data_IF_260046376676
#
_entry.id   IF_260046376676
#
_cell.length_a   1.000
_cell.length_b   1.000
_cell.length_c   1.000
_cell.angle_alpha   90.00
_cell.angle_beta   90.00
_cell.angle_gamma   90.00
#
_symmetry.space_group_name_H-M   'P 1'
#
loop_
_entity.id
_entity.type
_entity.pdbx_description
1 polymer ?
#
# COMPACT_ATOMS: atom_id res chain seq x y z
N UNK A 1 -18.61 17.20 15.10
CA UNK A 1 -18.05 18.46 13.72
C UNK A 1 -17.07 17.52 13.02
N UNK A 2 -17.06 17.09 11.69
CA UNK A 2 -16.25 16.16 10.88
C UNK A 2 -15.18 17.35 10.46
N UNK A 3 -13.90 17.09 10.85
CA UNK A 3 -12.81 18.00 10.38
C UNK A 3 -12.05 17.63 9.11
N UNK A 4 -12.76 17.93 7.53
CA UNK A 4 -12.23 17.90 6.79
C UNK A 4 -11.05 17.76 6.55
N UNK A 5 -10.84 17.13 5.41
CA UNK A 5 -9.29 17.96 4.89
C UNK A 5 -8.73 18.80 5.31
N UNK A 6 -9.55 20.47 4.60
CA UNK A 6 -9.19 21.46 4.93
C UNK A 6 -9.50 21.92 5.93
N UNK A 7 -9.87 21.65 7.30
CA UNK A 7 -9.36 21.98 8.48
C UNK A 7 -8.20 21.28 8.90
N UNK A 8 -8.26 19.83 8.69
CA UNK A 8 -7.13 19.68 8.79
C UNK A 8 -5.94 20.08 8.29
N UNK A 9 -5.57 20.67 7.16
CA UNK A 9 -4.52 21.24 6.73
C UNK A 9 -4.60 22.57 7.39
N UNK A 10 -5.68 23.28 7.61
CA UNK A 10 -5.26 24.91 9.01
C UNK A 10 -5.34 24.44 10.11
N UNK A 11 -5.48 23.35 10.75
CA UNK A 11 -4.47 22.72 11.88
C UNK A 11 -3.66 22.96 12.07
N UNK A 12 -3.05 22.11 11.75
CA UNK A 12 -1.66 21.38 11.03
C UNK A 12 -1.15 22.72 10.89
N UNK A 13 -1.13 23.65 9.99
CA UNK A 13 -0.75 25.27 9.99
C UNK A 13 -0.54 26.25 11.02
N UNK A 14 -1.55 26.38 11.52
CA UNK A 14 -1.72 27.04 13.03
C UNK A 14 -1.06 25.73 14.28
N UNK A 15 -0.86 25.05 14.00
CA UNK A 15 0.03 24.27 15.00
C UNK A 15 1.38 24.29 14.98
N UNK A 16 1.63 24.52 13.87
CA UNK A 16 3.50 24.85 12.81
C UNK A 16 3.35 26.17 13.24
N UNK A 17 2.75 26.86 13.78
CA UNK A 17 2.97 28.33 13.71
C UNK A 17 3.43 29.05 12.47
N UNK A 18 2.61 28.47 11.38
CA UNK A 18 2.73 28.84 10.24
C UNK A 18 1.46 29.98 9.61
N UNK A 19 1.87 31.33 9.34
CA UNK A 19 1.05 31.80 8.06
C UNK A 19 0.50 31.25 7.14
N UNK A 20 -1.11 31.62 6.25
CA UNK A 20 -0.68 31.09 4.89
C UNK A 20 0.08 31.07 3.52
N UNK A 21 0.76 32.59 3.82
CA UNK A 21 2.05 33.08 3.26
C UNK A 21 3.18 31.94 3.74
N UNK A 22 3.39 31.88 4.86
CA UNK A 22 4.35 31.01 5.41
C UNK A 22 4.35 30.23 4.86
N UNK A 23 3.18 29.07 4.78
CA UNK A 23 3.01 27.83 4.68
C UNK A 23 3.24 27.32 2.75
N UNK A 24 2.73 28.97 2.56
CA UNK A 24 2.99 28.99 1.06
C UNK A 24 4.80 29.01 0.75
N UNK A 25 5.14 29.49 1.03
CA UNK A 25 6.79 29.63 0.90
C UNK A 25 7.58 28.07 1.52
N UNK A 26 7.05 27.90 2.62
CA UNK A 26 7.82 26.31 2.84
C UNK A 26 7.05 25.48 2.27
N UNK A 27 5.98 25.50 1.54
CA UNK A 27 5.50 24.52 0.77
C UNK A 27 6.22 24.35 -1.39
N UNK A 28 6.81 25.60 -1.59
CA UNK A 28 7.37 26.16 -2.55
C UNK A 28 5.79 25.85 -3.47
N UNK A 29 4.51 26.41 -3.11
CA UNK A 29 3.33 26.26 -4.02
C UNK A 29 3.09 28.10 -3.39
N UNK A 30 2.16 27.98 -4.43
CA UNK A 30 1.30 29.34 -4.22
C UNK A 30 0.25 30.00 -3.75
N UNK A 31 0.10 31.23 -2.65
CA UNK A 31 -0.65 31.34 -1.60
C UNK A 31 -1.99 31.20 -1.85
N UNK A 32 -2.18 31.08 -3.67
CA UNK A 32 -3.81 30.99 -3.62
C UNK A 32 -4.05 29.24 -3.43
N UNK A 33 -3.42 28.55 -3.89
CA UNK A 33 -3.16 26.90 -3.60
C UNK A 33 -3.31 26.66 -2.23
N UNK A 34 -2.72 26.83 -1.38
CA UNK A 34 -2.85 26.87 0.07
C UNK A 34 -3.71 27.64 0.26
N UNK A 35 -4.45 28.23 0.28
CA UNK A 35 -6.20 29.03 0.58
C UNK A 35 -7.29 28.16 -0.22
N UNK A 36 -6.96 27.71 -1.50
CA UNK A 36 -7.96 26.80 -1.85
C UNK A 36 -7.71 25.50 -1.29
N UNK A 37 -6.79 25.19 -0.52
CA UNK A 37 -6.45 23.44 0.07
C UNK A 37 -7.15 23.98 1.42
N UNK A 38 -7.11 25.11 2.29
CA UNK A 38 -8.19 25.40 2.97
C UNK A 38 -9.37 25.52 2.98
N UNK A 39 -9.55 26.24 2.27
CA UNK A 39 -11.26 26.58 1.64
C UNK A 39 -11.85 25.28 1.15
N UNK A 40 -11.13 23.93 1.47
CA UNK A 40 -12.10 22.50 0.91
C UNK A 40 -12.26 22.46 -0.64
N UNK A 41 -11.31 23.45 -1.96
CA UNK A 41 -11.33 23.49 -3.05
C UNK A 41 -10.49 22.22 -3.45
N UNK A 42 -10.82 21.40 -4.22
CA UNK A 42 -10.16 20.16 -4.92
C UNK A 42 -8.50 21.21 -5.43
N UNK A 43 -7.54 20.44 -4.69
CA UNK A 43 -6.53 20.25 -4.92
C UNK A 43 -5.73 18.93 -5.05
N UNK A 44 -4.91 18.66 -6.01
CA UNK A 44 -3.58 17.53 -6.54
C UNK A 44 -3.28 16.80 -5.09
N UNK A 45 -3.01 15.29 -5.16
CA UNK A 45 -2.77 14.57 -4.61
C UNK A 45 -1.29 14.75 -4.13
N UNK A 46 -0.44 15.39 -5.20
CA UNK A 46 1.04 15.95 -5.15
C UNK A 46 0.79 17.23 -4.46
N UNK A 47 0.13 18.29 -4.91
CA UNK A 47 -0.01 19.14 -3.62
C UNK A 47 -0.15 19.17 -2.14
N UNK A 48 -1.10 17.87 -1.96
CA UNK A 48 -1.65 17.62 -0.32
C UNK A 48 -0.60 16.94 -0.03
N UNK A 49 0.88 16.01 -0.95
CA UNK A 49 1.78 15.73 -0.56
C UNK A 49 3.06 16.85 -0.17
N UNK A 50 3.08 18.23 -0.92
CA UNK A 50 3.99 18.92 -0.70
C UNK A 50 3.72 19.59 0.89
N UNK A 51 2.16 19.80 0.95
CA UNK A 51 1.71 20.53 2.13
C UNK A 51 2.19 19.89 3.19
N UNK A 52 2.03 18.27 3.18
CA UNK A 52 2.16 17.88 4.28
C UNK A 52 3.41 17.48 5.00
N UNK A 53 4.45 17.26 3.62
CA UNK A 53 5.48 17.60 4.09
C UNK A 53 6.33 19.19 4.81
N UNK A 54 6.08 19.92 4.37
CA UNK A 54 5.97 21.19 5.17
C UNK A 54 5.53 21.82 5.86
N UNK A 55 4.24 20.91 6.80
CA UNK A 55 3.48 20.40 7.94
C UNK A 55 4.53 19.92 9.09
N UNK A 56 5.13 18.72 8.20
CA UNK A 56 5.93 18.08 9.17
C UNK A 56 4.90 16.39 9.76
N UNK A 57 3.90 16.72 8.57
CA UNK A 57 2.65 15.65 8.85
C UNK A 57 2.74 14.50 7.91
N UNK A 58 2.14 12.99 8.09
CA UNK A 58 1.53 12.27 6.86
C UNK A 58 0.75 12.61 5.96
N UNK A 59 0.91 12.82 4.49
CA UNK A 59 -0.55 12.91 3.66
C UNK A 59 -1.75 12.45 4.80
N UNK A 60 -1.38 10.80 4.99
CA UNK A 60 -2.93 10.33 5.60
C UNK A 60 -3.44 11.08 6.78
N UNK A 61 -2.15 12.34 7.66
CA UNK A 61 -2.61 12.58 8.70
C UNK A 61 -3.53 13.75 8.33
N UNK A 62 -3.43 14.18 6.76
CA UNK A 62 -4.24 15.51 6.20
C UNK A 62 -5.77 14.61 6.03
N UNK A 63 -5.70 13.52 5.58
CA UNK A 63 -6.98 12.79 5.66
C UNK A 63 -7.87 11.98 6.47
N UNK A 64 -7.01 12.30 7.83
CA UNK A 64 -7.75 11.61 9.11
C UNK A 64 -9.00 12.72 9.28
N UNK A 65 -10.24 12.06 9.11
CA UNK A 65 -11.12 12.95 10.34
C UNK A 65 -10.90 12.38 11.90
N UNK A 66 -11.30 13.11 12.19
CA UNK A 66 -11.11 12.52 13.61
C UNK A 66 -12.41 11.58 13.53
N UNK A 67 -12.38 10.16 13.24
CA UNK A 67 -13.24 9.13 13.84
C UNK A 67 -13.84 9.56 15.14
N UNK A 68 -14.93 9.49 15.50
CA UNK A 68 -15.49 9.89 16.76
C UNK A 68 -15.22 8.12 17.35
N UNK A 69 -14.50 8.60 18.49
CA UNK A 69 -13.91 7.14 19.25
C UNK A 69 -14.83 6.23 19.33
N UNK A 70 -14.61 5.21 18.35
CA UNK A 70 -15.42 4.45 18.05
C UNK A 70 -15.77 3.61 19.37
N UNK A 71 -17.35 3.79 19.42
CA UNK A 71 -17.78 2.73 21.00
C UNK A 71 -17.13 1.07 20.00
N UNK A 72 -15.91 0.93 20.68
CA UNK A 72 -15.39 -0.37 20.43
C UNK A 72 -15.91 -1.34 20.29
N UNK A 73 -16.25 -1.56 19.05
CA UNK A 73 -16.99 -3.33 18.29
C UNK A 73 -16.47 -3.94 18.68
N UNK A 74 -16.78 -5.39 19.03
CA UNK A 74 -16.25 -6.26 19.19
C UNK A 74 -15.28 -7.19 18.27
N UNK A 75 -15.42 -6.59 17.09
CA UNK A 75 -13.97 -6.65 16.21
C UNK A 75 -13.04 -5.83 16.16
N UNK A 76 -13.05 -4.68 16.85
CA UNK A 76 -11.99 -3.86 16.90
C UNK A 76 -11.22 -4.22 18.45
N UNK A 77 -11.87 -4.49 18.88
CA UNK A 77 -11.22 -5.38 20.03
C UNK A 77 -10.70 -6.84 20.12
N UNK A 78 -11.24 -7.65 18.81
CA UNK A 78 -10.45 -9.08 18.84
C UNK A 78 -9.05 -8.65 17.69
N UNK A 79 -9.26 -6.84 16.75
CA UNK A 79 -8.17 -6.86 15.78
C UNK A 79 -6.97 -6.67 16.53
N UNK A 80 -7.72 -5.98 17.87
CA UNK A 80 -6.25 -5.11 18.78
C UNK A 80 -5.54 -6.91 19.75
N UNK A 81 -6.48 -7.60 19.57
CA UNK A 81 -5.84 -8.87 21.04
C UNK A 81 -4.62 -9.35 20.19
N UNK A 82 -5.31 -9.57 18.44
CA UNK A 82 -4.75 -10.25 17.45
C UNK A 82 -3.37 -9.53 17.03
N UNK A 83 -3.25 -8.15 17.02
CA UNK A 83 -1.95 -7.18 16.97
C UNK A 83 -0.90 -7.24 18.25
N UNK A 84 -1.63 -7.43 19.44
CA UNK A 84 -0.83 -7.76 20.36
C UNK A 84 -0.41 -8.95 20.41
N UNK A 85 -0.81 -9.43 20.46
CA UNK A 85 -0.24 -11.55 20.20
C UNK A 85 1.00 -11.30 18.80
N UNK A 86 0.60 -10.29 17.69
CA UNK A 86 1.15 -10.49 16.59
C UNK A 86 2.73 -9.81 16.89
N UNK A 87 2.49 -7.94 17.87
CA UNK A 87 3.74 -8.01 18.55
C UNK A 87 5.03 -9.02 19.15
N UNK A 88 4.09 -9.31 20.28
CA UNK A 88 5.04 -10.61 20.99
C UNK A 88 5.59 -11.63 19.92
N UNK A 89 4.92 -12.12 19.19
CA UNK A 89 5.70 -13.21 18.17
C UNK A 89 6.63 -12.38 17.55
N UNK A 90 6.39 -11.24 16.92
CA UNK A 90 7.23 -10.19 15.83
C UNK A 90 8.47 -10.10 16.36
N UNK A 91 8.15 -9.33 18.07
CA UNK A 91 9.38 -8.73 18.67
C UNK A 91 8.99 -9.42 20.54
N UNK A 92 9.45 -10.48 20.01
CA UNK A 92 9.82 -11.30 21.59
C UNK A 92 10.70 -10.73 22.71
N UNK A 93 10.42 -10.35 24.01
CA UNK A 93 11.83 -9.71 24.80
C UNK A 93 12.49 -10.73 24.58
N UNK A 94 13.95 -9.64 24.79
CA UNK A 94 15.09 -10.13 24.53
C UNK A 94 15.96 -10.25 25.74
N UNK A 95 16.60 -11.41 26.29
CA UNK A 95 17.24 -11.64 27.51
C UNK A 95 18.43 -11.14 27.65
N UNK A 96 19.98 -11.03 28.38
CA UNK A 96 20.97 -10.83 28.41
C UNK A 96 21.58 -12.06 27.16
N UNK A 97 20.91 -13.33 27.40
CA UNK A 97 21.50 -14.60 26.77
C UNK A 97 20.51 -15.69 25.54
N UNK A 98 19.08 -15.30 26.19
CA UNK A 98 18.44 -15.83 25.70
C UNK A 98 17.16 -14.88 25.29
N UNK A 99 16.31 -15.52 24.23
CA UNK A 99 14.86 -14.70 24.65
C UNK A 99 13.89 -15.19 25.29
N UNK A 100 13.01 -14.37 26.01
CA UNK A 100 12.10 -14.51 27.25
C UNK A 100 11.11 -15.38 26.89
N UNK A 101 10.73 -16.06 25.55
CA UNK A 101 9.92 -16.84 25.06
C UNK A 101 10.35 -17.69 24.85
N UNK A 102 10.02 -19.09 25.05
CA UNK A 102 10.07 -20.46 23.99
C UNK A 102 9.53 -19.91 22.51
N UNK A 103 10.27 -20.26 21.50
CA UNK A 103 9.56 -20.21 20.38
C UNK A 103 8.46 -21.28 19.68
N UNK A 104 8.69 -22.52 20.39
CA UNK A 104 8.00 -23.58 20.84
C UNK A 104 8.62 -25.02 19.85
N UNK A 105 7.80 -25.60 19.78
CA UNK A 105 8.41 -26.84 18.96
C UNK A 105 8.34 -26.64 17.10
N UNK A 106 9.38 -26.99 16.66
CA UNK A 106 9.71 -26.76 15.40
C UNK A 106 8.31 -27.62 14.61
N UNK A 107 7.75 -27.45 14.25
CA UNK A 107 7.09 -27.67 13.08
C UNK A 107 7.16 -29.05 12.30
N UNK A 108 6.54 -29.46 11.05
CA UNK A 108 7.32 -29.66 9.44
C UNK A 108 7.46 -28.99 8.81
N UNK A 109 8.47 -28.50 7.93
CA UNK A 109 8.96 -27.58 7.14
C UNK A 109 7.75 -27.35 6.19
N UNK A 110 7.01 -28.29 5.74
CA UNK A 110 6.15 -28.76 4.91
C UNK A 110 4.96 -27.96 5.29
N UNK A 111 4.60 -28.39 6.30
CA UNK A 111 3.57 -27.85 7.04
C UNK A 111 3.67 -26.01 6.76
N UNK A 112 4.67 -25.59 7.69
CA UNK A 112 5.16 -24.21 7.34
C UNK A 112 4.97 -23.65 6.47
N UNK A 113 5.53 -24.34 5.67
CA UNK A 113 5.08 -23.54 3.87
C UNK A 113 3.97 -23.70 3.07
N UNK A 114 3.16 -25.01 3.53
CA UNK A 114 1.33 -24.57 3.20
C UNK A 114 0.94 -23.61 4.13
N UNK A 115 0.89 -23.26 5.41
CA UNK A 115 0.49 -22.06 6.31
C UNK A 115 0.87 -20.63 5.85
N UNK A 116 2.34 -20.74 4.93
CA UNK A 116 2.46 -19.83 4.68
C UNK A 116 1.52 -19.45 3.44
N UNK A 117 1.50 -20.20 2.12
CA UNK A 117 0.80 -20.15 1.04
C UNK A 117 -0.62 -19.64 1.18
N UNK A 118 -1.50 -20.26 2.64
CA UNK A 118 -2.55 -20.24 2.70
C UNK A 118 -3.13 -18.74 3.52
N UNK A 119 -1.70 -18.20 4.12
CA UNK A 119 -1.78 -17.02 4.43
C UNK A 119 -1.69 -15.75 3.41
N UNK A 120 -0.71 -16.10 2.36
CA UNK A 120 -1.01 -15.45 1.20
C UNK A 120 -2.31 -15.59 0.62
N UNK A 121 -2.78 -16.57 0.48
CA UNK A 121 -4.30 -17.04 -0.61
C UNK A 121 -5.11 -16.13 0.52
N UNK A 122 -5.35 -16.31 2.26
CA UNK A 122 -6.31 -15.56 2.91
C UNK A 122 -6.22 -13.89 2.79
N UNK A 123 -5.01 -13.31 2.86
CA UNK A 123 -4.37 -11.86 2.18
C UNK A 123 -5.32 -11.46 0.56
N UNK A 124 -5.27 -12.12 -0.13
CA UNK A 124 -5.32 -11.72 -1.73
C UNK A 124 -6.98 -11.82 -1.74
N UNK A 125 -7.14 -13.09 -1.34
CA UNK A 125 -9.02 -13.16 -0.60
C UNK A 125 -9.46 -12.30 0.43
N UNK A 126 -8.81 -10.73 0.62
CA UNK A 126 -9.18 -10.22 1.20
C UNK A 126 -9.95 -10.46 2.83
N UNK A 127 -9.33 -11.51 3.40
CA UNK A 127 -9.42 -11.84 4.28
C UNK A 127 -8.68 -11.65 5.67
N UNK A 128 -8.38 -10.34 5.91
CA UNK A 128 -7.47 -9.81 6.82
C UNK A 128 -7.18 -10.27 8.40
N UNK A 129 -8.76 -10.36 8.82
CA UNK A 129 -9.51 -11.01 10.06
C UNK A 129 -9.06 -12.62 10.43
N UNK A 130 -8.28 -13.07 8.98
CA UNK A 130 -7.88 -14.56 9.12
C UNK A 130 -6.69 -14.40 9.40
N UNK A 131 -5.71 -13.28 8.27
CA UNK A 131 -4.21 -13.30 8.20
C UNK A 131 -3.57 -12.75 9.42
N UNK A 132 -4.44 -12.00 10.16
CA UNK A 132 -3.86 -11.61 11.51
C UNK A 132 -4.32 -12.98 12.60
N UNK A 133 -4.92 -13.41 12.59
CA UNK A 133 -5.23 -14.40 13.60
C UNK A 133 -4.17 -15.77 13.21
N UNK A 134 -3.53 -15.73 12.22
CA UNK A 134 -2.60 -16.95 11.47
C UNK A 134 -0.95 -16.66 11.67
N UNK A 135 -0.60 -15.05 11.84
CA UNK A 135 0.48 -14.69 11.98
C UNK A 135 1.42 -14.99 12.95
N UNK A 136 1.08 -14.77 14.25
CA UNK A 136 1.67 -14.92 15.49
C UNK A 136 1.91 -16.82 14.99
N UNK A 137 1.09 -17.86 14.85
CA UNK A 137 1.49 -18.71 14.63
C UNK A 137 2.44 -19.18 14.06
N UNK A 138 2.48 -18.69 12.42
CA UNK A 138 3.82 -18.73 11.39
C UNK A 138 4.77 -18.01 11.78
N UNK A 139 4.99 -17.04 12.47
CA UNK A 139 6.06 -16.39 13.33
C UNK A 139 6.79 -16.96 14.27
N UNK A 140 6.17 -17.96 15.24
CA UNK A 140 6.89 -18.47 16.44
C UNK A 140 7.27 -20.02 15.60
N UNK A 141 6.55 -20.93 15.28
CA UNK A 141 6.97 -21.83 13.96
C UNK A 141 8.10 -21.98 13.23
N UNK A 142 7.80 -20.54 12.42
CA UNK A 142 9.31 -20.49 11.69
C UNK A 142 10.55 -20.04 12.38
N UNK A 143 10.72 -19.20 13.38
CA UNK A 143 11.54 -19.31 14.63
C UNK A 143 12.29 -20.51 14.82
N UNK A 144 11.01 -21.40 15.30
CA UNK A 144 11.68 -22.49 15.90
C UNK A 144 12.62 -23.64 14.90
N UNK A 145 11.94 -23.26 13.81
CA UNK A 145 12.11 -24.13 12.55
C UNK A 145 14.09 -23.60 12.18
N UNK A 146 13.85 -22.42 12.60
CA UNK A 146 15.21 -21.93 11.52
C UNK A 146 16.33 -22.27 13.33
N UNK A 147 15.83 -22.05 14.27
CA UNK A 147 16.32 -22.58 15.74
C UNK A 147 16.91 -23.61 15.57
N UNK A 148 16.10 -24.56 15.06
CA UNK A 148 16.56 -26.03 15.64
C UNK A 148 16.84 -27.43 14.09
N UNK A 149 16.75 -26.46 12.90
CA UNK A 149 17.09 -27.37 11.68
C UNK A 149 18.90 -27.03 11.66
N UNK A 150 19.30 -27.37 10.75
CA UNK A 150 20.98 -27.34 10.24
C UNK A 150 20.99 -27.33 8.77
N UNK A 151 22.17 -26.68 8.18
CA UNK A 151 22.35 -26.85 7.00
C UNK A 151 21.04 -26.92 6.19
N UNK A 152 21.04 -27.36 5.17
CA UNK A 152 20.07 -27.17 3.83
C UNK A 152 18.62 -26.89 4.26
N UNK A 153 18.37 -27.85 5.44
CA UNK A 153 17.02 -27.94 5.95
C UNK A 153 17.06 -26.34 6.59
N UNK A 154 18.02 -25.66 7.31
CA UNK A 154 17.65 -24.90 8.03
C UNK A 154 17.97 -23.29 6.80
N UNK A 155 18.55 -23.36 5.63
CA UNK A 155 18.02 -22.35 4.89
C UNK A 155 16.72 -22.46 4.20
N UNK A 156 16.18 -23.73 3.82
CA UNK A 156 14.78 -23.98 3.97
C UNK A 156 14.03 -23.60 4.76
N UNK A 157 14.14 -23.18 5.92
CA UNK A 157 13.45 -22.88 7.20
C UNK A 157 13.48 -21.14 7.17
N UNK A 158 14.50 -20.79 6.85
CA UNK A 158 14.93 -19.13 6.82
C UNK A 158 14.50 -18.89 5.91
N UNK A 159 14.32 -19.13 4.53
CA UNK A 159 13.11 -18.71 3.10
C UNK A 159 12.11 -18.89 3.62
N UNK A 160 11.29 -20.01 4.36
CA UNK A 160 10.20 -19.80 4.65
C UNK A 160 9.99 -18.89 5.75
N UNK A 161 10.61 -18.77 6.94
CA UNK A 161 10.34 -17.48 7.60
C UNK A 161 10.33 -16.25 6.78
N UNK A 162 10.96 -15.92 5.79
CA UNK A 162 11.28 -14.58 5.02
C UNK A 162 9.73 -14.87 4.65
N UNK A 163 9.04 -15.71 3.87
CA UNK A 163 7.66 -15.20 3.48
C UNK A 163 6.84 -14.95 4.76
N UNK A 164 7.02 -16.01 5.83
CA UNK A 164 5.94 -15.54 6.71
C UNK A 164 6.45 -13.55 7.12
N UNK A 165 7.55 -13.69 7.39
CA UNK A 165 8.01 -11.73 7.43
C UNK A 165 6.99 -10.90 6.96
N UNK A 166 7.44 -11.13 5.33
CA UNK A 166 6.78 -10.83 4.26
C UNK A 166 5.30 -9.84 4.16
N UNK A 167 4.65 -11.99 4.21
CA UNK A 167 3.54 -11.80 4.44
C UNK A 167 2.99 -10.76 6.07
N UNK A 168 3.61 -10.94 6.90
CA UNK A 168 3.08 -9.62 8.10
C UNK A 168 3.60 -8.36 7.37
N UNK A 169 4.87 -7.89 7.27
CA UNK A 169 4.96 -6.47 6.24
C UNK A 169 3.94 -6.04 5.62
N UNK A 170 3.24 -6.99 4.70
CA UNK A 170 2.66 -6.77 3.90
C UNK A 170 1.09 -6.38 4.72
N UNK A 171 0.83 -7.36 5.84
CA UNK A 171 -0.63 -7.03 6.40
C UNK A 171 -0.36 -5.86 7.75
N UNK A 172 0.50 -5.46 8.30
CA UNK A 172 0.85 -4.36 9.06
C UNK A 172 1.06 -3.19 8.32
N UNK A 173 1.53 -2.94 7.05
CA UNK A 173 1.50 -2.22 5.96
C UNK A 173 0.01 -1.49 5.90
N UNK A 174 -0.63 -2.73 5.67
CA UNK A 174 -1.82 -2.19 5.08
C UNK A 174 -3.16 -1.99 6.56
N UNK A 175 -2.85 -2.46 7.54
CA UNK A 175 -3.56 -1.83 8.66
C UNK A 175 -2.78 -0.56 9.40
N UNK A 176 -1.90 0.17 8.76
CA UNK A 176 -1.04 1.18 8.57
C UNK A 176 -0.17 0.49 10.57
N UNK A 177 0.27 -0.31 10.91
CA UNK A 177 1.07 -0.48 12.07
C UNK A 177 2.55 -0.94 11.68
N UNK A 178 2.87 0.85 11.17
CA UNK A 178 4.39 1.13 10.50
C UNK A 178 5.43 0.68 10.98
N UNK A 179 5.67 0.99 12.44
CA UNK A 179 6.49 0.27 12.93
C UNK A 179 7.23 -0.88 13.12
N UNK A 180 6.14 -1.79 13.31
CA UNK A 180 6.12 -3.27 13.37
C UNK A 180 6.09 -3.87 12.01
N UNK A 181 5.94 -3.11 10.75
CA UNK A 181 5.45 -3.66 8.84
C UNK A 181 6.91 -2.92 9.34
N UNK A 182 7.84 -2.44 9.32
CA UNK A 182 9.22 -1.96 9.13
C UNK A 182 10.32 -2.80 9.99
N UNK A 183 9.86 -3.35 10.82
CA UNK A 183 10.98 -4.56 11.86
C UNK A 183 10.56 -5.81 10.97
N UNK A 184 9.30 -6.03 10.33
CA UNK A 184 9.16 -7.31 9.69
C UNK A 184 10.38 -7.73 8.47
N UNK A 185 9.93 -6.22 7.78
CA UNK A 185 10.06 -6.31 6.25
C UNK A 185 12.40 -6.29 6.32
N UNK A 186 12.49 -5.57 7.26
CA UNK A 186 14.01 -5.33 7.24
C UNK A 186 14.58 -6.66 7.96
N UNK A 187 13.60 -7.45 9.01
CA UNK A 187 14.28 -9.25 9.16
C UNK A 187 14.40 -9.99 8.11
N UNK A 188 13.12 -9.56 7.35
CA UNK A 188 13.16 -10.63 5.56
C UNK A 188 13.82 -10.67 5.33
N UNK A 189 14.64 -9.43 4.69
CA UNK A 189 15.46 -8.55 3.66
C UNK A 189 16.77 -9.11 4.54
N UNK A 190 16.83 -9.09 6.02
CA UNK A 190 18.38 -9.41 6.86
C UNK A 190 18.29 -11.33 6.14
N UNK A 191 17.73 -12.19 6.91
CA UNK A 191 17.28 -13.15 6.51
C UNK A 191 17.53 -13.72 4.97
N UNK A 192 16.84 -13.30 4.13
CA UNK A 192 17.19 -13.47 2.83
C UNK A 192 18.51 -13.34 1.56
N UNK A 193 19.13 -12.12 2.69
CA UNK A 193 20.45 -11.79 2.14
C UNK A 193 21.32 -13.00 2.86
N UNK A 194 21.49 -13.32 4.07
CA UNK A 194 22.22 -14.56 4.49
C UNK A 194 21.84 -16.03 3.95
N UNK A 195 20.34 -15.98 3.39
CA UNK A 195 20.22 -17.54 2.74
C UNK A 195 20.61 -16.88 1.13
N UNK A 196 21.25 -16.17 0.69
CA UNK A 196 21.67 -16.10 -0.20
C UNK A 196 20.67 -15.72 -1.33
N UNK A 197 19.17 -15.77 -0.86
CA UNK A 197 18.03 -15.24 -1.96
C UNK A 197 18.03 -13.89 -2.30
N UNK A 198 18.85 -13.31 -3.07
CA UNK A 198 18.86 -11.87 -3.95
C UNK A 198 17.66 -11.36 -4.17
N UNK A 199 17.13 -12.08 -5.07
CA UNK A 199 15.43 -12.01 -5.31
C UNK A 199 14.40 -12.03 -4.27
N UNK A 200 14.64 -12.65 -3.46
CA UNK A 200 13.61 -12.58 -2.42
C UNK A 200 14.09 -11.38 -1.49
N UNK A 201 15.08 -11.31 -1.21
CA UNK A 201 15.69 -10.00 -0.44
C UNK A 201 15.34 -8.23 -1.04
N UNK A 202 15.31 -8.79 -2.55
CA UNK A 202 14.60 -7.25 -3.34
C UNK A 202 12.93 -7.07 -3.39
N UNK A 203 12.29 -8.20 -2.92
CA UNK A 203 11.18 -8.54 -2.72
C UNK A 203 10.57 -7.76 -1.52
N UNK A 204 11.55 -8.14 -0.37
CA UNK A 204 11.37 -7.58 0.78
C UNK A 204 11.83 -5.64 0.73
N UNK A 205 12.83 -5.43 -0.36
CA UNK A 205 12.73 -3.70 -0.89
C UNK A 205 11.77 -3.59 -1.48
N UNK A 206 10.89 -3.81 -2.52
CA UNK A 206 9.85 -3.44 -3.01
C UNK A 206 8.84 -3.16 -1.75
N UNK A 207 8.84 -4.32 -0.80
CA UNK A 207 7.60 -3.70 0.08
C UNK A 207 7.95 -2.85 0.98
N UNK A 208 9.43 -2.12 1.60
CA UNK A 208 10.49 -1.54 2.88
C UNK A 208 9.45 0.04 1.70
N UNK A 209 9.91 -0.05 0.51
CA UNK A 209 9.28 1.28 -0.68
C UNK A 209 8.11 1.32 -0.31
N UNK A 210 6.91 0.66 -0.70
CA UNK A 210 6.10 0.69 -0.54
C UNK A 210 5.61 1.49 1.20
N UNK A 211 6.07 0.76 2.17
CA UNK A 211 6.12 1.63 3.40
C UNK A 211 6.59 2.83 3.39
N UNK A 212 7.67 2.86 2.94
CA UNK A 212 8.20 4.35 2.67
C UNK A 212 7.37 5.19 2.29
N UNK A 213 7.03 5.19 0.84
CA UNK A 213 5.90 5.51 0.43
C UNK A 213 4.27 6.65 1.30
N UNK A 214 4.21 5.40 2.08
CA UNK A 214 2.60 5.61 3.33
C UNK A 214 3.55 6.09 4.17
N UNK A 215 4.67 6.44 4.42
CA UNK A 215 4.95 7.69 5.29
C UNK A 215 5.59 8.87 4.88
N UNK A 216 5.30 9.35 3.86
CA UNK A 216 6.06 10.18 3.14
C UNK A 216 7.31 10.39 2.89
N UNK A 217 7.55 9.19 3.08
CA UNK A 217 10.01 9.60 2.78
C UNK A 217 10.06 8.82 1.21
N UNK A 218 9.75 10.01 0.70
CA UNK A 218 9.83 9.58 -0.93
C UNK A 218 11.00 9.82 -1.69
N UNK A 219 12.24 10.54 -1.09
CA UNK A 219 13.29 10.52 -1.21
C UNK A 219 14.19 9.12 -1.10
N UNK A 220 13.82 8.79 0.14
CA UNK A 220 14.30 7.60 0.88
C UNK A 220 14.12 5.86 -0.12
N UNK A 221 12.67 6.29 -0.44
CA UNK A 221 11.87 5.09 -1.43
C UNK A 221 12.28 4.97 -2.78
N UNK A 222 12.84 6.48 -3.71
CA UNK A 222 13.02 6.39 -4.53
C UNK A 222 14.66 5.42 -4.79
N UNK A 223 15.54 6.78 -3.70
CA UNK A 223 16.76 6.08 -3.42
C UNK A 223 17.27 4.94 -3.34
N UNK A 224 16.25 3.84 -2.48
CA UNK A 224 16.30 2.67 -1.86
C UNK A 224 16.20 1.88 -3.53
N UNK A 225 14.86 2.32 -3.91
CA UNK A 225 14.41 1.21 -5.12
C UNK A 225 15.37 1.55 -6.03
N UNK A 226 15.92 2.69 -6.76
CA UNK A 226 16.57 2.62 -7.74
C UNK A 226 17.80 2.06 -7.56
N UNK A 227 18.73 2.03 -6.73
CA UNK A 227 19.76 0.99 -5.86
C UNK A 227 19.37 -0.05 -6.59
N UNK A 228 18.47 -0.79 -5.65
CA UNK A 228 18.19 -2.43 -5.86
C UNK A 228 17.69 -2.24 -6.96
N UNK A 229 17.26 -1.50 -8.02
CA UNK A 229 16.88 -1.88 -9.44
C UNK A 229 18.00 -1.89 -10.41
N UNK A 230 19.26 -0.98 -10.01
CA UNK A 230 20.65 -1.06 -10.62
C UNK A 230 21.34 -2.60 -10.11
N UNK A 231 21.27 -3.14 -9.09
CA UNK A 231 22.10 -3.87 -8.68
C UNK A 231 21.62 -5.86 -9.01
N UNK A 232 20.40 -5.50 -9.15
CA UNK A 232 19.48 -6.79 -9.97
C UNK A 232 19.46 -6.40 -11.21
N UNK A 233 19.83 -5.54 -12.07
CA UNK A 233 19.44 -5.58 -13.52
C UNK A 233 19.58 -6.75 -14.44
N UNK A 234 18.48 -7.30 -14.99
CA UNK A 234 18.40 -8.39 -15.65
C UNK A 234 19.25 -8.34 -17.12
N UNK A 235 19.73 -9.51 -17.56
CA UNK A 235 20.08 -9.60 -18.88
C UNK A 235 19.35 -10.55 -19.43
N UNK A 236 18.24 -9.64 -20.12
CA UNK A 236 17.02 -9.59 -20.54
C UNK A 236 16.59 -11.22 -21.04
N UNK A 237 17.71 -11.49 -21.96
CA UNK A 237 17.73 -13.11 -22.33
C UNK A 237 18.16 -14.42 -21.40
N UNK A 238 18.37 -14.25 -20.06
CA UNK A 238 18.31 -15.22 -19.25
C UNK A 238 17.37 -15.00 -17.93
N UNK A 239 16.44 -13.42 -18.48
CA UNK A 239 15.72 -13.39 -16.95
C UNK A 239 14.69 -14.42 -16.60
N UNK A 240 14.44 -14.54 -15.67
CA UNK A 240 13.04 -15.56 -15.51
C UNK A 240 12.38 -14.16 -15.31
N UNK A 241 10.45 -14.86 -15.65
CA UNK A 241 9.73 -14.20 -15.59
C UNK A 241 9.46 -13.55 -14.21
N UNK A 242 10.22 -14.42 -12.77
CA UNK A 242 10.24 -13.65 -11.22
C UNK A 242 11.25 -12.58 -11.16
N UNK A 243 12.30 -12.98 -11.88
CA UNK A 243 13.25 -11.64 -12.32
C UNK A 243 12.99 -9.83 -12.38
N UNK A 244 12.18 -10.21 -14.02
CA UNK A 244 11.14 -9.29 -14.48
C UNK A 244 10.38 -8.61 -13.76
N UNK A 245 9.64 -9.47 -12.85
CA UNK A 245 8.36 -9.06 -12.36
C UNK A 245 9.27 -8.21 -10.89
N UNK A 246 9.88 -8.31 -10.02
CA UNK A 246 10.98 -8.28 -9.37
C UNK A 246 11.08 -6.87 -9.46
N UNK A 247 12.10 -6.79 -10.73
CA UNK A 247 12.89 -5.65 -11.11
C UNK A 247 11.98 -4.20 -11.77
N UNK A 248 10.84 -4.66 -12.31
CA UNK A 248 9.96 -3.98 -12.78
C UNK A 248 8.67 -3.26 -11.73
N UNK A 249 8.46 -4.18 -10.45
CA UNK A 249 7.91 -3.36 -9.51
C UNK A 249 8.96 -2.61 -9.02
N UNK A 250 10.26 -2.46 -8.80
CA UNK A 250 11.21 -1.28 -8.14
C UNK A 250 11.42 -0.23 -9.23
N UNK A 251 11.24 -0.53 -10.71
CA UNK A 251 10.75 0.66 -11.14
C UNK A 251 9.52 1.15 -10.75
N UNK A 252 8.44 0.49 -10.78
CA UNK A 252 7.21 1.21 -10.15
C UNK A 252 7.35 1.96 -9.01
N UNK A 253 7.91 1.66 -7.88
CA UNK A 253 8.17 2.50 -6.84
C UNK A 253 9.35 3.40 -7.43
N UNK A 254 10.29 3.63 -7.69
CA UNK A 254 10.72 4.85 -8.14
C UNK A 254 10.03 6.07 -8.81
N UNK A 255 9.27 5.22 -9.78
CA UNK A 255 8.31 6.33 -10.07
C UNK A 255 7.57 6.78 -9.69
N UNK A 256 7.04 6.14 -8.71
CA UNK A 256 5.50 6.34 -7.61
C UNK A 256 6.74 7.34 -6.49
N UNK A 257 7.44 7.34 -6.37
CA UNK A 257 7.95 8.21 -5.45
C UNK A 257 8.57 9.31 -6.33
N UNK A 258 9.06 9.28 -7.03
CA UNK A 258 9.61 10.47 -8.47
C UNK A 258 8.38 11.07 -8.38
N UNK A 259 7.32 10.97 -8.87
CA UNK A 259 5.84 11.74 -8.98
C UNK A 259 5.54 12.43 -7.88
N UNK A 260 5.59 11.84 -6.73
CA UNK A 260 5.15 12.98 -5.27
C UNK A 260 6.30 13.64 -4.84
N UNK A 261 7.58 13.52 -5.13
CA UNK A 261 8.64 14.24 -5.18
C UNK A 261 8.63 15.39 -6.37
N UNK A 262 7.60 15.62 -6.94
CA UNK A 262 7.78 16.83 -8.63
C UNK A 262 9.08 16.27 -9.06
N UNK A 263 9.40 14.80 -9.23
CA UNK A 263 10.46 14.83 -10.66
C UNK A 263 9.83 14.05 -11.72
N UNK A 264 9.44 14.78 -12.42
CA UNK A 264 8.27 14.10 -13.49
C UNK A 264 9.21 13.44 -15.09
N UNK A 265 10.54 13.91 -14.88
CA UNK A 265 11.76 13.50 -15.76
C UNK A 265 12.21 11.92 -15.34
N UNK A 266 12.36 11.75 -14.06
CA UNK A 266 12.90 10.66 -13.25
C UNK A 266 11.74 9.51 -13.07
N UNK A 267 10.68 9.83 -13.11
CA UNK A 267 9.05 9.46 -13.11
C UNK A 267 9.09 8.32 -14.57
N UNK A 268 9.38 9.60 -15.08
CA UNK A 268 8.93 9.23 -17.15
C UNK A 268 10.25 7.79 -17.37
N UNK A 269 11.06 8.64 -16.70
CA UNK A 269 12.55 7.21 -17.06
C UNK A 269 12.05 5.62 -16.57
N UNK A 270 12.00 5.60 -15.17
CA UNK A 270 11.72 5.16 -14.34
C UNK A 270 10.32 3.89 -15.25
N UNK A 271 8.94 4.78 -15.63
CA UNK A 271 7.99 4.16 -16.00
C UNK A 271 8.35 3.63 -17.47
N UNK A 272 9.25 4.04 -18.14
CA UNK A 272 10.20 3.41 -19.56
C UNK A 272 10.39 1.93 -18.89
N UNK A 273 11.23 1.37 -17.66
CA UNK A 273 12.43 0.89 -17.67
C UNK A 273 11.25 -0.19 -16.84
N UNK A 274 9.95 -0.21 -16.31
CA UNK A 274 9.19 -0.96 -16.01
C UNK A 274 8.01 -1.34 -17.03
N UNK A 275 7.96 -0.95 -17.69
CA UNK A 275 6.85 -0.74 -19.40
C UNK A 275 8.37 -1.67 -20.16
N UNK A 276 9.37 -1.69 -20.47
CA UNK A 276 9.93 -2.39 -20.66
C UNK A 276 10.17 -4.37 -20.52
N UNK A 277 10.48 -4.21 -18.54
CA UNK A 277 9.92 -5.64 -17.93
C UNK A 277 8.45 -5.76 -18.24
N UNK A 278 7.72 -5.15 -18.13
CA UNK A 278 6.09 -5.53 -18.16
C UNK A 278 6.33 -5.92 -19.68
N UNK A 279 6.65 -5.53 -20.63
CA UNK A 279 6.45 -6.02 -22.23
C UNK A 279 7.47 -7.48 -22.40
N UNK A 280 8.76 -7.63 -21.59
CA UNK A 280 9.06 -9.04 -21.70
C UNK A 280 8.56 -10.36 -20.78
N UNK A 281 7.54 -9.62 -19.82
CA UNK A 281 6.88 -10.55 -19.38
C UNK A 281 5.81 -11.06 -20.07
N UNK A 282 5.13 -9.99 -20.62
CA UNK A 282 3.87 -10.27 -22.00
C UNK A 282 2.49 -10.88 -21.25
N UNK A 283 2.53 -11.00 -19.66
CA UNK A 283 1.68 -11.42 -18.47
C UNK A 283 1.05 -10.56 -17.63
N UNK A 284 0.52 -10.89 -16.73
CA UNK A 284 -0.20 -10.36 -15.19
C UNK A 284 1.04 -11.80 -14.04
N UNK A 285 1.76 -11.51 -13.65
CA UNK A 285 1.98 -12.62 -12.83
C UNK A 285 1.46 -12.17 -11.57
N UNK A 286 0.71 -13.12 -11.14
CA UNK A 286 -0.16 -12.84 -10.46
C UNK A 286 0.31 -14.30 -9.39
N UNK A 287 0.92 -15.65 -10.18
CA UNK A 287 1.04 -17.07 -9.86
C UNK A 287 2.08 -16.87 -8.70
N UNK A 288 2.76 -16.27 -8.35
CA UNK A 288 4.08 -16.05 -7.43
C UNK A 288 3.65 -15.79 -5.97
N UNK A 289 4.06 -16.71 -5.15
CA UNK A 289 3.78 -16.23 -3.86
C UNK A 289 4.35 -15.49 -3.47
N UNK A 290 5.72 -15.04 -3.92
CA UNK A 290 6.60 -13.65 -3.39
C UNK A 290 6.83 -12.79 -3.69
N UNK A 291 5.78 -12.09 -5.04
CA UNK A 291 5.82 -11.02 -5.57
C UNK A 291 4.92 -10.13 -4.08
N UNK A 292 5.41 -8.78 -4.23
CA UNK A 292 4.79 -7.44 -3.24
C UNK A 292 3.20 -7.51 -3.92
N UNK A 293 2.99 -6.95 -4.88
CA UNK A 293 1.93 -6.51 -5.92
C UNK A 293 1.36 -7.54 -6.93
N UNK A 294 2.04 -8.19 -7.51
CA UNK A 294 2.40 -8.84 -8.71
C UNK A 294 2.78 -7.65 -9.65
N UNK A 295 2.84 -7.85 -10.90
CA UNK A 295 3.62 -7.07 -12.04
C UNK A 295 3.19 -7.60 -13.29
N UNK A 296 2.99 -6.60 -14.34
CA UNK A 296 2.87 -7.25 -15.76
C UNK A 296 2.58 -6.18 -16.20
N UNK A 297 1.78 -5.79 -17.75
CA UNK A 297 1.41 -5.04 -18.58
C UNK A 297 -0.02 -3.87 -17.99
N UNK A 298 -0.66 -4.76 -17.41
CA UNK A 298 -1.76 -4.35 -16.78
C UNK A 298 -1.60 -3.66 -15.70
N UNK A 299 -0.88 -4.29 -14.62
CA UNK A 299 -0.58 -3.20 -13.40
C UNK A 299 0.97 -2.60 -13.89
N UNK A 300 1.83 -2.20 -14.85
CA UNK A 300 2.37 -1.04 -15.23
C UNK A 300 1.40 0.26 -15.70
N UNK A 301 0.29 -0.43 -16.23
CA UNK A 301 -0.29 0.81 -17.27
C UNK A 301 -1.16 1.32 -15.93
N UNK A 302 -1.72 0.79 -15.29
CA UNK A 302 -2.45 0.80 -13.97
C UNK A 302 -1.39 1.64 -12.78
N UNK A 303 -0.56 2.00 -12.61
CA UNK A 303 0.63 2.82 -12.06
C UNK A 303 0.93 4.15 -12.95
N UNK A 304 0.58 3.76 -14.21
CA UNK A 304 0.81 5.24 -15.11
C UNK A 304 -0.41 6.19 -15.02
N UNK A 305 -1.76 5.52 -15.17
CA UNK A 305 -2.67 6.07 -14.55
C UNK A 305 -3.01 6.80 -12.94
N UNK A 306 -2.45 6.05 -12.01
CA UNK A 306 -2.24 6.94 -10.88
C UNK A 306 -1.49 7.54 -10.68
N UNK A 307 -0.41 7.51 -11.62
CA UNK A 307 0.38 8.83 -12.04
C UNK A 307 -0.33 10.77 -12.02
N UNK A 308 -1.44 10.29 -13.18
CA UNK A 308 -2.54 11.10 -13.58
C UNK A 308 -3.36 11.87 -12.62
N UNK A 309 -4.01 10.60 -11.59
CA UNK A 309 -4.20 10.66 -10.60
C UNK A 309 -3.67 11.84 -9.36
N UNK A 310 -2.49 11.69 -9.16
CA UNK A 310 -1.68 12.63 -8.63
C UNK A 310 -1.28 13.72 -8.49
N UNK A 311 -1.16 14.18 -10.34
CA UNK A 311 -1.12 15.43 -10.55
C UNK A 311 -2.37 15.86 -10.76
N UNK A 312 -3.23 15.05 -10.62
CA UNK A 312 -4.57 15.83 -11.06
C UNK A 312 -5.55 15.99 -12.19
N UNK A 313 -4.52 14.90 -13.08
CA UNK A 313 -5.10 15.06 -14.72
C UNK A 313 -6.41 13.85 -14.64
N UNK A 314 -7.22 14.34 -14.25
CA UNK A 314 -8.78 13.99 -13.93
C UNK A 314 -9.33 13.46 -14.99
N UNK A 315 -9.56 14.20 -16.39
CA UNK A 315 -9.95 13.86 -17.64
C UNK A 315 -8.95 12.64 -17.80
N UNK A 316 -7.65 12.98 -17.63
CA UNK A 316 -6.90 11.81 -18.63
C UNK A 316 -6.77 10.53 -17.65
N UNK A 317 -7.36 10.17 -16.54
CA UNK A 317 -7.45 9.09 -15.83
C UNK A 317 -8.79 8.21 -16.06
N UNK A 318 -9.84 9.41 -16.34
CA UNK A 318 -11.06 8.72 -16.61
C UNK A 318 -11.12 8.35 -18.26
N UNK A 319 -10.47 8.92 -19.25
CA UNK A 319 -10.34 8.61 -20.51
C UNK A 319 -9.48 7.14 -20.51
N UNK A 320 -8.09 6.67 -19.70
CA UNK A 320 -7.55 6.01 -20.13
C UNK A 320 -8.22 4.52 -18.90
N UNK A 321 -8.84 4.69 -18.43
CA UNK A 321 -9.92 3.56 -17.34
C UNK A 321 -10.25 2.10 -17.80
N UNK A 322 -10.62 2.61 -19.03
CA UNK A 322 -11.51 1.41 -20.11
C UNK A 322 -10.51 1.43 -21.38
N UNK A 323 -9.82 1.54 -21.48
CA UNK A 323 -8.92 1.91 -22.96
C UNK A 323 -7.78 1.32 -23.58
N UNK A 324 -6.86 1.08 -23.85
CA UNK A 324 -5.86 0.41 -24.70
C UNK A 324 -5.55 -1.11 -23.92
N UNK A 325 -4.80 -0.69 -23.03
CA UNK A 325 -3.90 -2.08 -21.96
C UNK A 325 -5.32 -2.39 -21.06
N UNK A 326 -6.20 -1.29 -20.44
CA UNK A 326 -7.02 -1.63 -19.43
C UNK A 326 -8.35 -1.90 -20.05
N UNK A 327 -8.86 -1.74 -21.11
CA UNK A 327 -9.39 -2.77 -22.10
C UNK A 327 -9.66 -4.24 -21.37
N UNK A 328 -11.01 -4.70 -21.66
CA UNK A 328 -11.71 -5.60 -21.05
C UNK A 328 -11.21 -6.86 -22.34
N UNK A 329 -10.79 -6.51 -23.28
CA UNK A 329 -10.35 -7.64 -24.07
C UNK A 329 -9.13 -7.55 -23.81
N UNK A 330 -7.89 -6.49 -23.60
CA UNK A 330 -6.64 -6.37 -23.42
C UNK A 330 -6.21 -6.92 -21.77
N UNK A 331 -7.24 -6.83 -20.70
CA UNK A 331 -7.04 -7.47 -19.23
C UNK A 331 -7.31 -9.00 -19.66
N UNK A 332 -8.39 -9.34 -20.95
CA UNK A 332 -7.93 -10.99 -20.86
C UNK A 332 -7.08 -11.49 -21.51
N UNK A 333 -6.15 -10.92 -22.28
CA UNK A 333 -5.48 -11.43 -22.78
C UNK A 333 -3.81 -11.55 -21.74
N UNK A 334 -3.66 -10.29 -21.10
CA UNK A 334 -2.81 -10.18 -20.14
C UNK A 334 -2.69 -11.26 -19.03
N UNK A 335 -3.91 -11.07 -18.93
CA UNK A 335 -4.75 -11.40 -16.97
C UNK A 335 -4.77 -10.16 -16.03
N UNK A 336 -5.43 -10.57 -15.38
CA UNK A 336 -6.06 -10.00 -14.60
C UNK A 336 -5.16 -9.72 -13.43
N UNK A 337 -4.63 -7.82 -12.83
CA UNK A 337 -3.94 -7.73 -11.81
C UNK A 337 -4.41 -7.88 -10.38
N UNK A 338 -3.87 -7.71 -9.41
CA UNK A 338 -4.09 -8.27 -7.89
C UNK A 338 -5.26 -7.30 -7.47
N UNK A 339 -6.13 -8.03 -6.28
CA UNK A 339 -6.99 -7.53 -6.27
C UNK A 339 -6.85 -5.73 -5.48
N UNK A 340 -5.85 -5.82 -4.75
CA UNK A 340 -5.33 -4.64 -3.98
C UNK A 340 -4.85 -3.45 -5.67
N UNK A 341 -4.39 -3.85 -6.82
CA UNK A 341 -3.93 -2.86 -7.28
C UNK A 341 -5.05 -2.59 -8.05
N UNK A 342 -5.98 -3.67 -8.52
CA UNK A 342 -7.47 -3.19 -9.45
C UNK A 342 -7.68 -2.34 -8.15
N UNK A 343 -8.79 -2.55 -7.29
CA UNK A 343 -8.85 -1.92 -6.02
C UNK A 343 -8.91 -0.32 -5.97
N UNK A 344 -7.42 -0.07 -5.88
CA UNK A 344 -6.60 1.07 -6.24
C UNK A 344 -6.73 1.96 -7.53
N UNK A 345 -6.57 1.54 -8.51
CA UNK A 345 -7.22 1.79 -9.49
C UNK A 345 -8.84 2.49 -9.85
N UNK A 346 -9.57 1.89 -9.30
CA UNK A 346 -10.88 2.26 -8.92
C UNK A 346 -11.41 3.35 -8.20
N UNK A 347 -10.49 3.34 -7.01
CA UNK A 347 -10.38 4.28 -5.91
C UNK A 347 -9.98 5.53 -6.68
N UNK A 348 -8.95 5.55 -7.65
CA UNK A 348 -8.65 7.15 -8.47
C UNK A 348 -9.44 7.26 -9.51
N UNK A 349 -10.12 6.43 -10.20
CA UNK A 349 -11.18 6.58 -11.12
C UNK A 349 -12.85 7.07 -10.15
N UNK A 350 -12.87 6.36 -8.70
CA UNK A 350 -14.18 7.11 -7.61
C UNK A 350 -13.53 8.62 -7.29
N UNK A 351 -12.49 8.82 -7.59
CA UNK A 351 -11.87 10.29 -7.01
C UNK A 351 -11.93 11.27 -7.50
N UNK A 352 -11.79 10.74 -9.54
CA UNK A 352 -11.85 11.26 -10.25
C UNK A 352 -13.35 11.27 -11.18
N UNK A 353 -14.27 10.76 -10.46
CA UNK A 353 -15.59 11.32 -10.72
C UNK A 353 -16.40 12.42 -9.53
N UNK A 354 -15.61 12.04 -8.37
CA UNK A 354 -16.04 13.21 -7.45
C UNK A 354 -15.46 14.12 -8.12
N UNK A 355 -14.29 14.46 -8.12
CA UNK A 355 -13.69 15.58 -8.75
C UNK A 355 -14.12 16.45 -9.81
N UNK A 356 -14.72 15.81 -10.49
CA UNK A 356 -15.62 16.36 -11.85
C UNK A 356 -17.33 16.03 -11.39
N UNK A 357 -17.84 16.11 -10.31
CA UNK A 357 -19.10 16.54 -9.77
C UNK A 357 -20.34 14.95 -9.76
N UNK A 358 -19.17 13.76 -10.94
CA UNK A 358 -20.27 12.70 -10.84
C UNK A 358 -20.46 11.73 -9.83
N UNK A 359 -20.99 12.11 -8.66
CA UNK A 359 -21.31 11.82 -7.17
C UNK A 359 -21.77 10.41 -7.70
N UNK A 360 -22.69 10.10 -8.89
CA UNK A 360 -23.70 8.76 -8.93
C UNK A 360 -22.40 7.71 -9.56
N UNK A 361 -21.86 7.85 -10.35
CA UNK A 361 -20.35 7.06 -10.86
C UNK A 361 -19.46 6.67 -9.56
N UNK A 362 -18.97 8.00 -8.83
CA UNK A 362 -18.22 7.60 -7.55
C UNK A 362 -19.09 6.45 -6.78
N UNK A 363 -20.04 6.80 -6.00
CA UNK A 363 -20.92 6.18 -5.27
C UNK A 363 -20.87 4.48 -5.89
N UNK A 364 -20.92 4.26 -6.77
CA UNK A 364 -20.80 3.28 -8.03
C UNK A 364 -20.05 1.84 -8.21
N UNK A 365 -18.75 2.89 -8.35
CA UNK A 365 -17.37 2.31 -7.89
C UNK A 365 -16.76 2.44 -6.19
N UNK A 366 -17.30 2.83 -5.61
CA UNK A 366 -17.52 2.32 -3.81
C UNK A 366 -18.30 1.24 -4.05
N UNK A 367 -19.18 0.72 -4.12
CA UNK A 367 -20.56 0.08 -4.10
C UNK A 367 -19.77 -1.33 -4.92
N UNK A 368 -19.18 -1.19 -5.71
CA UNK A 368 -18.34 -2.43 -6.47
C UNK A 368 -17.18 -2.59 -5.57
N UNK A 369 -16.34 -1.80 -5.31
CA UNK A 369 -15.04 -1.79 -4.41
C UNK A 369 -15.83 -3.07 -3.00
N UNK A 370 -16.77 -2.05 -2.20
CA UNK A 370 -17.13 -2.66 -1.22
C UNK A 370 -17.53 -4.99 -1.37
N UNK A 371 -18.10 -4.57 -2.30
CA UNK A 371 -18.80 -5.87 -3.04
C UNK A 371 -17.78 -6.84 -3.39
N UNK A 372 -16.80 -6.99 -3.62
CA UNK A 372 -15.23 -7.83 -4.33
C UNK A 372 -14.23 -7.24 -3.52
N UNK A 373 -14.16 -6.26 -2.50
CA UNK A 373 -13.00 -6.01 -1.65
C UNK A 373 -13.01 -4.78 -0.47
N UNK A 374 -14.22 -5.58 0.35
CA UNK A 374 -14.94 -4.77 1.42
C UNK A 374 -14.01 -4.68 2.61
N UNK A 375 -13.00 -5.35 3.36
CA UNK A 375 -12.82 -5.63 4.03
C UNK A 375 -11.41 -4.64 3.64
N UNK A 376 -10.80 -4.82 2.80
CA UNK A 376 -9.40 -3.81 2.00
C UNK A 376 -9.86 -2.09 2.38
N UNK A 377 -11.05 -2.32 1.80
CA UNK A 377 -11.74 -0.82 1.55
C UNK A 377 -12.20 -0.18 2.52
N UNK A 378 -12.24 -0.79 3.74
CA UNK A 378 -12.35 -0.01 5.15
C UNK A 378 -10.44 0.31 5.45
N UNK A 379 -9.46 -0.25 5.33
CA UNK A 379 -8.39 0.44 5.13
C UNK A 379 -7.62 1.51 4.32
N UNK A 380 -8.88 2.11 3.47
CA UNK A 380 -8.22 2.71 2.53
C UNK A 380 -8.82 4.23 2.44
N UNK A 381 -7.90 5.41 3.42
CA UNK A 381 -8.52 7.30 3.02
C UNK A 381 -9.04 7.36 2.12
N UNK A 382 -8.48 7.21 0.91
CA UNK A 382 -9.16 7.73 -0.42
C UNK A 382 -10.51 7.15 -0.31
N UNK A 383 -11.19 6.01 -0.11
CA UNK A 383 -12.44 5.86 -0.21
C UNK A 383 -13.05 6.46 0.74
N UNK A 384 -12.52 7.30 2.04
CA UNK A 384 -13.34 8.18 3.50
C UNK A 384 -13.37 9.18 2.37
N UNK A 385 -12.31 9.51 1.99
CA UNK A 385 -12.10 10.94 1.05
C UNK A 385 -13.25 11.31 0.06
N UNK A 386 -13.63 10.22 -0.80
CA UNK A 386 -14.62 9.97 -1.45
C UNK A 386 -16.09 10.09 -1.20
N UNK A 387 -15.81 9.07 -0.08
CA UNK A 387 -17.48 9.52 0.42
C UNK A 387 -17.48 10.91 0.81
N UNK A 388 -17.00 10.72 1.65
CA UNK A 388 -16.91 12.62 2.89
C UNK A 388 -17.53 13.72 1.63
N UNK A 389 -16.77 13.60 0.26
CA UNK A 389 -16.80 14.59 -0.36
C UNK A 389 -18.44 14.31 -1.04
N UNK A 390 -18.95 12.94 -1.77
CA UNK A 390 -20.42 12.66 -2.16
C UNK A 390 -20.88 13.59 -0.71
N UNK A 391 -21.16 13.37 0.64
CA UNK A 391 -22.11 13.66 1.39
C UNK A 391 -22.05 14.95 1.62
N UNK A 392 -20.94 15.65 1.22
CA UNK A 392 -20.46 17.41 1.33
C UNK A 392 -21.24 17.95 0.49
N UNK A 393 -21.26 17.53 -0.94
CA UNK A 393 -21.54 18.18 -1.94
C UNK A 393 -23.38 17.57 -2.34
N UNK A 394 -23.79 17.03 -1.59
CA UNK A 394 -25.32 16.50 -1.57
C UNK A 394 -26.29 17.63 -1.16
N UNK A 395 -27.08 17.89 -2.04
CA UNK A 395 -28.14 19.08 -1.74
C UNK A 395 -29.33 18.49 -1.33
N UNK A 396 -29.53 17.31 -1.45
CA UNK A 396 -30.94 15.91 -0.99
C UNK A 396 -30.61 14.96 0.51
N UNK A 397 -31.70 14.30 0.23
CA UNK A 397 -31.70 13.00 1.67
C UNK A 397 -30.60 12.29 1.09
N UNK A 398 -29.98 11.56 2.15
CA UNK A 398 -28.85 10.57 2.13
C UNK A 398 -30.01 9.19 1.36
N UNK A 399 -29.22 8.59 0.34
CA UNK A 399 -30.18 7.24 0.06
C UNK A 399 -29.27 6.26 0.99
N UNK A 400 -30.54 5.11 1.03
CA UNK A 400 -29.75 3.57 1.95
C UNK A 400 -28.69 3.30 1.75
N UNK A 401 -28.07 3.70 -0.08
CA UNK A 401 -26.48 3.05 -0.04
C UNK A 401 -25.37 4.22 0.60
N UNK A 402 -25.74 5.51 0.33
CA UNK A 402 -25.06 6.60 0.92
C UNK A 402 -24.85 5.86 2.47
N UNK A 403 -25.76 5.95 3.39
CA UNK A 403 -25.59 5.28 4.51
C UNK A 403 -24.62 4.44 4.89
N UNK A 404 -25.48 3.20 4.53
CA UNK A 404 -24.96 2.09 4.29
C UNK A 404 -23.07 1.83 4.27
N UNK A 405 -22.32 2.58 2.85
CA UNK A 405 -21.18 3.06 2.86
C UNK A 405 -20.67 3.44 3.21
N UNK A 406 -21.31 4.87 4.36
CA UNK A 406 -20.88 5.93 5.45
C UNK A 406 -20.47 4.61 6.52
N UNK A 407 -21.14 4.02 6.99
CA UNK A 407 -21.03 3.43 8.04
C UNK A 407 -19.55 2.70 7.75
N UNK A 408 -19.64 1.96 6.83
CA UNK A 408 -18.79 0.49 6.21
C UNK A 408 -17.44 1.55 6.38
N UNK A 409 -17.78 2.76 5.72
CA UNK A 409 -15.77 3.62 6.07
C UNK A 409 -15.65 4.01 7.37
N UNK A 410 -16.90 4.02 8.21
CA UNK A 410 -16.68 5.18 9.54
C UNK A 410 -16.79 6.28 9.32
N UNK A 411 -17.27 7.16 8.44
CA UNK A 411 -17.61 8.29 7.86
C UNK A 411 -18.90 8.81 8.77
N UNK A 412 -18.86 9.92 9.42
CA UNK A 412 -19.73 10.88 9.71
C UNK A 412 -20.49 11.36 8.68
N UNK A 413 -22.01 10.54 8.60
CA UNK A 413 -23.18 11.45 8.03
C UNK A 413 -23.34 13.00 8.23
#
# INVERSE_FOLDING_TARGET
MSTGLADNVRKYRRTAGLSQEGLAEAADLSLSTVRKAEQGGHVSMETLHTLARALGVSTSTLFATDAPKSVLGKRDEANRRYLAELRRALMPAVGLSAPLSDPGEAGELSELRRGVQEGHALYWADQYGAVAKRLPGLLRSSEAAVSALEGEEQEHAMIARCHALLLTGKYLTQVRQYDMAYFALVEAIRLAREAHQAQLASTGVVGLCWLLLRQDRFDEAEQLAAQTAREIEPRMSEATPAHLAVWGELWLRVASAAVRNNRPEVAREARRMAAAAASALNTEDESFPHHWGGFGPVTAELKAVEDLSLVGDTRSVLRRTDDGILSDKSVRNFGRPTAPNWGRHRLDVAHAHVTLGSHQDAMDELMQLRRTSGEWLTHQPMARYVMADILKTRKRTLTEDMRSMAAHLGVAG
#
